data_IF_691039426633
#
_entry.id   IF_691039426633
#
_cell.length_a   1.000
_cell.length_b   1.000
_cell.length_c   1.000
_cell.angle_alpha   90.00
_cell.angle_beta   90.00
_cell.angle_gamma   90.00
#
_symmetry.space_group_name_H-M   'P 1'
#
loop_
_entity.id
_entity.type
_entity.pdbx_description
1 polymer ?
#
# COMPACT_ATOMS: atom_id res chain seq x y z
N UNK A 1 32.77 19.80 -14.39
CA UNK A 1 32.10 19.88 -13.01
C UNK A 1 30.52 19.79 -12.89
N UNK A 2 29.80 18.84 -13.43
CA UNK A 2 28.50 18.24 -13.51
C UNK A 2 28.04 17.89 -12.14
N UNK A 3 27.56 19.10 -11.16
CA UNK A 3 26.67 18.57 -10.24
C UNK A 3 25.91 17.69 -10.38
N UNK A 4 25.84 15.81 -9.80
CA UNK A 4 25.48 15.51 -9.66
C UNK A 4 24.10 15.83 -9.04
N UNK A 5 22.36 16.18 -9.84
CA UNK A 5 21.79 16.33 -9.07
C UNK A 5 21.16 15.23 -8.81
N UNK A 6 21.60 14.48 -7.12
CA UNK A 6 20.97 13.71 -6.86
C UNK A 6 19.38 13.87 -6.56
N UNK A 7 18.78 13.37 -7.20
CA UNK A 7 17.09 13.55 -7.03
C UNK A 7 16.72 12.67 -5.29
N UNK A 8 17.07 14.13 -4.50
CA UNK A 8 16.27 13.40 -3.44
C UNK A 8 14.76 13.28 -3.34
N UNK A 9 14.00 12.73 -3.92
CA UNK A 9 12.66 12.60 -3.94
C UNK A 9 12.01 12.02 -2.51
N UNK A 10 12.20 12.68 -1.60
CA UNK A 10 11.92 11.88 -0.59
C UNK A 10 10.42 12.11 -0.85
N UNK A 11 9.63 10.74 -0.83
CA UNK A 11 8.36 10.52 -0.53
C UNK A 11 7.92 10.75 1.10
N UNK A 12 6.93 11.37 1.71
CA UNK A 12 6.86 11.64 2.39
C UNK A 12 5.64 10.76 2.66
N UNK A 13 5.03 9.74 3.74
CA UNK A 13 3.67 9.36 4.16
C UNK A 13 2.76 10.63 3.75
N UNK A 14 1.86 10.44 3.14
CA UNK A 14 0.13 11.03 3.57
C UNK A 14 -0.84 10.01 3.50
N UNK A 15 -2.05 10.04 4.16
CA UNK A 15 -3.24 9.34 4.13
C UNK A 15 -3.19 8.37 2.70
N UNK A 16 -3.00 9.21 1.53
CA UNK A 16 -3.27 8.55 0.55
C UNK A 16 -2.44 7.93 -0.61
N UNK A 17 -0.95 7.54 0.23
CA UNK A 17 0.17 7.34 -0.63
C UNK A 17 0.72 6.07 0.08
N UNK A 18 0.22 5.41 0.83
CA UNK A 18 1.40 4.25 1.31
C UNK A 18 1.86 3.00 0.49
N UNK A 19 1.82 2.96 -0.70
CA UNK A 19 2.25 1.90 -1.43
C UNK A 19 3.17 2.58 -2.12
N UNK A 20 3.11 3.96 -2.32
CA UNK A 20 4.13 4.76 -3.00
C UNK A 20 5.32 5.05 -2.07
N UNK A 21 4.89 5.07 -0.87
CA UNK A 21 5.93 5.83 0.30
C UNK A 21 6.55 3.91 0.84
N UNK A 22 5.56 3.32 0.95
CA UNK A 22 6.21 1.81 1.42
C UNK A 22 7.66 1.74 0.90
N UNK A 23 7.84 1.73 -0.80
CA UNK A 23 8.83 0.94 -1.21
C UNK A 23 9.92 1.79 -1.45
N UNK A 24 10.37 2.86 -1.54
CA UNK A 24 11.42 3.96 -1.01
C UNK A 24 11.85 3.76 0.72
N UNK A 25 10.79 3.68 1.69
CA UNK A 25 11.03 3.25 3.11
C UNK A 25 11.64 2.36 2.87
N UNK A 26 11.27 1.04 2.80
CA UNK A 26 12.13 -0.50 2.88
C UNK A 26 13.31 -0.17 2.67
N UNK A 27 13.53 0.25 1.41
CA UNK A 27 14.80 0.85 0.67
C UNK A 27 15.75 1.00 1.58
N UNK A 28 15.17 1.99 2.37
CA UNK A 28 16.02 3.25 3.16
C UNK A 28 16.39 2.09 4.56
N UNK A 29 15.05 0.97 4.80
CA UNK A 29 15.71 0.68 6.04
C UNK A 29 16.80 -0.14 5.96
N UNK A 30 16.41 -1.54 4.47
CA UNK A 30 17.59 -2.05 4.38
C UNK A 30 18.59 -1.80 4.27
N UNK A 31 19.39 -0.68 3.55
CA UNK A 31 20.29 0.00 3.29
C UNK A 31 21.12 0.29 4.99
N UNK A 32 20.14 0.70 5.55
CA UNK A 32 20.49 0.61 7.10
C UNK A 32 20.56 -0.55 7.67
N UNK A 33 20.39 -1.78 7.73
CA UNK A 33 19.87 -2.67 8.42
C UNK A 33 19.05 -2.91 9.04
N UNK A 34 18.06 -2.51 9.20
CA UNK A 34 16.84 -1.95 10.11
C UNK A 34 15.30 -2.65 9.41
N UNK A 35 15.21 -3.10 8.27
CA UNK A 35 14.15 -3.90 7.37
C UNK A 35 13.53 -4.51 8.54
N UNK A 36 14.76 -5.94 9.08
CA UNK A 36 14.26 -6.87 9.59
C UNK A 36 13.75 -6.60 10.83
N UNK A 37 14.54 -5.99 12.00
CA UNK A 37 14.23 -4.94 13.12
C UNK A 37 12.43 -4.98 13.00
N UNK A 38 11.68 -3.87 12.04
CA UNK A 38 10.64 -3.57 11.58
C UNK A 38 9.53 -4.41 11.37
N UNK A 39 10.24 -5.39 10.51
CA UNK A 39 9.76 -6.87 10.17
C UNK A 39 9.47 -7.76 10.83
N UNK A 40 10.13 -8.71 11.21
CA UNK A 40 10.45 -9.39 12.46
C UNK A 40 10.04 -9.39 13.71
N UNK A 41 9.26 -10.53 14.24
CA UNK A 41 9.60 -10.76 15.64
C UNK A 41 10.57 -11.61 16.34
N UNK A 42 11.87 -10.73 16.20
CA UNK A 42 13.33 -11.25 16.87
C UNK A 42 12.92 -11.80 18.14
N UNK A 43 12.95 -12.72 18.82
CA UNK A 43 13.17 -13.32 19.66
C UNK A 43 14.51 -13.32 20.33
N UNK A 44 14.64 -12.10 20.94
CA UNK A 44 15.72 -11.76 21.30
C UNK A 44 16.37 -12.98 22.51
N UNK A 45 17.61 -13.74 22.66
CA UNK A 45 17.69 -14.48 23.63
C UNK A 45 18.59 -14.04 24.88
N UNK A 46 19.22 -13.25 24.94
CA UNK A 46 19.91 -12.40 25.71
C UNK A 46 19.85 -11.22 26.12
N UNK A 47 19.95 -10.37 27.41
CA UNK A 47 19.69 -9.08 27.86
C UNK A 47 21.05 -8.27 26.98
N UNK A 48 22.09 -8.78 26.47
CA UNK A 48 23.12 -7.76 25.96
C UNK A 48 22.52 -7.68 24.20
N UNK A 49 21.93 -8.78 23.47
CA UNK A 49 21.05 -8.67 22.43
C UNK A 49 20.04 -8.11 22.25
N UNK A 50 19.16 -7.75 23.50
CA UNK A 50 17.96 -6.92 23.77
C UNK A 50 18.42 -5.52 23.69
N UNK A 51 19.79 -4.93 24.51
CA UNK A 51 19.84 -3.36 24.55
C UNK A 51 20.19 -3.69 22.76
N UNK A 52 21.29 -4.19 22.13
CA UNK A 52 21.74 -4.08 20.59
C UNK A 52 20.35 -3.92 19.94
N UNK A 53 19.50 -4.51 20.31
CA UNK A 53 17.87 -4.96 19.68
C UNK A 53 17.14 -3.30 19.50
N UNK A 54 17.13 -2.73 21.26
CA UNK A 54 16.09 -1.76 21.13
C UNK A 54 17.07 -0.75 20.83
N UNK A 55 18.19 -0.70 20.82
CA UNK A 55 19.27 0.52 20.13
C UNK A 55 18.65 0.73 18.63
N UNK A 56 18.31 -1.05 17.78
CA UNK A 56 18.51 -0.43 16.54
C UNK A 56 16.80 -0.61 15.81
N UNK A 57 16.34 -0.51 17.14
CA UNK A 57 14.15 -0.58 16.89
C UNK A 57 14.18 1.19 16.94
N UNK A 58 14.72 1.82 18.04
CA UNK A 58 14.55 3.23 18.41
C UNK A 58 15.46 3.86 17.20
N UNK A 59 16.79 3.61 16.56
CA UNK A 59 16.88 4.24 15.01
C UNK A 59 16.23 3.91 14.35
N UNK A 60 15.55 2.82 13.39
CA UNK A 60 14.39 2.72 13.06
C UNK A 60 13.23 3.54 13.14
N UNK A 61 13.12 3.70 14.53
CA UNK A 61 11.62 4.89 15.00
C UNK A 61 11.86 6.06 14.53
N UNK A 62 13.36 6.67 14.38
CA UNK A 62 13.81 7.79 14.13
C UNK A 62 13.72 8.31 12.83
N UNK A 63 14.19 6.97 11.64
CA UNK A 63 14.45 6.79 10.39
C UNK A 63 13.25 7.12 9.53
N UNK A 64 11.80 6.13 10.44
CA UNK A 64 10.88 6.14 9.89
C UNK A 64 10.13 7.49 9.79
N UNK A 65 10.01 8.12 11.31
CA UNK A 65 9.36 9.41 11.58
C UNK A 65 9.98 10.80 10.47
N UNK A 66 11.07 10.89 10.51
CA UNK A 66 12.03 11.52 9.01
C UNK A 66 10.93 11.92 7.98
N UNK A 67 10.24 10.18 7.32
CA UNK A 67 9.70 9.98 6.48
C UNK A 67 8.08 10.39 6.48
N UNK A 68 7.33 11.08 7.39
CA UNK A 68 5.77 10.69 7.92
C UNK A 68 5.55 12.21 7.78
N UNK A 69 4.58 12.27 6.74
CA UNK A 69 4.16 13.81 6.85
C UNK A 69 3.48 14.87 7.70
N UNK A 70 2.67 15.60 7.39
CA UNK A 70 2.08 16.63 9.09
C UNK A 70 1.06 15.95 9.62
N UNK A 71 0.24 15.41 8.43
CA UNK A 71 -0.66 15.03 8.87
C UNK A 71 -1.10 13.72 9.42
N UNK A 72 0.19 12.72 8.99
CA UNK A 72 -0.05 11.42 9.78
C UNK A 72 0.91 11.23 11.03
N UNK A 73 2.05 12.73 11.13
CA UNK A 73 2.06 13.08 12.42
C UNK A 73 1.86 13.12 13.19
N UNK A 74 0.63 13.92 13.13
CA UNK A 74 -0.91 14.20 13.91
C UNK A 74 -1.83 13.00 14.82
N UNK A 75 -1.59 12.27 13.74
CA UNK A 75 -1.95 10.67 13.97
C UNK A 75 -1.40 9.89 14.97
N UNK A 76 -0.12 9.85 14.25
CA UNK A 76 0.73 9.31 15.11
C UNK A 76 1.17 9.48 16.51
N UNK A 77 1.12 10.89 16.41
CA UNK A 77 1.44 11.59 18.15
C UNK A 77 0.16 10.99 19.13
N UNK A 78 -1.32 11.37 18.31
CA UNK A 78 -2.35 10.60 19.07
C UNK A 78 -2.78 9.29 19.70
N UNK A 79 -1.88 8.24 18.56
CA UNK A 79 -2.42 7.03 19.01
C UNK A 79 -1.07 6.21 19.11
N UNK A 80 0.05 6.97 19.90
CA UNK A 80 1.34 6.69 20.25
C UNK A 80 0.84 6.70 21.75
N UNK A 81 0.94 6.13 22.63
CA UNK A 81 1.39 6.12 24.27
C UNK A 81 2.75 6.58 24.35
N UNK A 82 2.37 7.73 25.33
CA UNK A 82 3.66 8.39 26.22
C UNK A 82 4.70 7.58 26.05
N UNK A 83 4.81 6.25 26.71
CA UNK A 83 6.17 5.32 26.77
C UNK A 83 5.39 4.38 26.50
N UNK A 84 6.73 2.99 26.02
CA UNK A 84 7.83 3.77 25.57
C UNK A 84 7.57 4.73 23.85
N UNK A 85 8.13 5.90 24.28
CA UNK A 85 8.28 6.42 22.64
C UNK A 85 9.51 5.76 22.39
N UNK A 86 10.04 6.13 20.84
CA UNK A 86 10.41 5.65 19.96
C UNK A 86 10.94 3.93 19.58
N UNK A 87 10.35 3.30 19.57
CA UNK A 87 9.82 1.89 18.96
C UNK A 87 9.25 1.80 17.42
N UNK A 88 9.61 1.28 16.48
CA UNK A 88 10.21 1.52 15.43
C UNK A 88 8.95 0.08 15.09
N UNK A 89 9.43 -0.88 15.45
CA UNK A 89 8.39 -1.69 14.68
C UNK A 89 6.92 -1.41 15.31
N UNK A 90 6.84 -1.01 16.72
CA UNK A 90 5.51 -0.37 16.59
C UNK A 90 4.88 0.78 15.82
N UNK A 91 5.84 1.20 15.91
CA UNK A 91 5.22 2.70 14.55
C UNK A 91 4.99 1.82 12.98
N UNK A 92 5.76 1.00 12.63
CA UNK A 92 5.70 0.37 11.59
C UNK A 92 4.54 -0.23 11.23
N UNK A 93 4.40 -1.23 11.95
CA UNK A 93 2.55 -1.90 12.60
C UNK A 93 1.52 -0.57 12.30
N UNK A 94 2.10 0.06 13.48
CA UNK A 94 0.71 0.81 12.90
C UNK A 94 0.17 1.40 11.94
N UNK A 95 1.48 2.11 11.13
CA UNK A 95 1.44 3.16 9.97
C UNK A 95 0.69 1.68 9.04
N UNK A 96 1.10 0.50 8.88
CA UNK A 96 0.39 -0.35 8.02
C UNK A 96 -0.49 -0.69 8.54
N UNK A 97 -1.17 -0.89 9.63
CA UNK A 97 -2.43 -1.02 9.72
C UNK A 97 -3.50 0.45 9.69
N UNK A 98 -3.13 1.52 9.77
CA UNK A 98 -4.16 2.28 9.62
C UNK A 98 -4.09 2.62 7.77
N UNK A 99 -2.74 2.28 7.42
CA UNK A 99 -2.70 3.24 5.98
C UNK A 99 -2.38 2.66 4.88
N UNK A 100 -2.27 1.07 4.68
CA UNK A 100 -1.87 -0.10 3.74
C UNK A 100 -2.95 -0.29 2.80
N UNK A 101 -4.25 -0.14 3.81
CA UNK A 101 -5.59 -0.27 3.00
C UNK A 101 -5.60 -1.72 2.49
N UNK A 102 -5.38 -2.79 2.78
CA UNK A 102 -5.52 -4.33 2.53
C UNK A 102 -6.29 -5.07 3.65
N UNK A 103 -7.04 -4.30 4.10
CA UNK A 103 -7.82 -4.47 5.30
C UNK A 103 -9.65 -4.92 4.71
N UNK A 104 -10.41 -6.02 4.77
CA UNK A 104 -11.24 -6.21 4.56
C UNK A 104 -11.86 -5.26 3.94
N UNK A 105 -12.30 -3.94 5.09
CA UNK A 105 -12.92 -2.76 4.40
C UNK A 105 -13.21 -2.01 3.25
N UNK A 106 -11.18 -1.73 3.21
CA UNK A 106 -10.78 -1.30 1.81
C UNK A 106 -10.66 -2.03 0.83
N UNK A 107 -10.72 -3.60 0.94
CA UNK A 107 -10.99 -4.63 0.29
C UNK A 107 -12.49 -4.76 -0.77
N UNK A 108 -13.53 -4.67 0.31
CA UNK A 108 -14.59 -4.48 -0.32
C UNK A 108 -15.56 -3.30 -1.05
N UNK A 109 -14.28 -1.67 -0.10
CA UNK A 109 -14.86 -0.91 -0.89
C UNK A 109 -14.37 -0.60 -2.38
N UNK A 110 -13.40 -1.15 -2.79
CA UNK A 110 -12.59 -1.20 -3.46
C UNK A 110 -13.12 -2.07 -4.62
N UNK A 111 -13.58 -3.17 -4.91
CA UNK A 111 -14.48 -4.07 -5.13
C UNK A 111 -16.25 -3.40 -5.68
N UNK A 112 -16.31 -2.67 -4.70
CA UNK A 112 -17.80 -2.01 -4.74
C UNK A 112 -17.55 -0.51 -5.63
N UNK A 113 -16.70 0.17 -5.47
CA UNK A 113 -16.52 0.74 -6.55
C UNK A 113 -16.48 0.24 -7.65
N UNK A 114 -15.53 -0.76 -8.27
CA UNK A 114 -15.52 -2.10 -9.25
C UNK A 114 -17.05 -2.03 -9.64
N UNK A 115 -17.45 -2.57 -9.28
CA UNK A 115 -19.11 -3.40 -9.30
C UNK A 115 -20.07 -1.85 -9.52
N UNK A 116 -19.68 -0.88 -9.20
CA UNK A 116 -21.01 0.21 -9.42
C UNK A 116 -19.99 1.44 -10.70
N UNK A 117 -19.08 0.25 -11.60
CA UNK A 117 -18.97 1.11 -12.44
C UNK A 117 -19.92 0.91 -13.63
N UNK A 118 -20.46 2.50 -14.31
CA UNK A 118 -21.16 3.05 -14.99
C UNK A 118 -20.67 2.98 -16.41
N UNK A 119 -20.84 2.59 -17.50
CA UNK A 119 -20.56 2.56 -18.80
C UNK A 119 -21.55 3.72 -19.27
N UNK A 120 -20.65 5.18 -19.72
CA UNK A 120 -20.87 6.05 -20.54
C UNK A 120 -20.47 6.26 -22.13
N UNK A 121 -19.31 6.28 -22.11
CA UNK A 121 -18.40 6.32 -23.61
C UNK A 121 -17.18 5.35 -22.87
N UNK A 122 -16.54 4.78 -24.27
CA UNK A 122 -15.37 4.26 -24.05
C UNK A 122 -14.56 5.11 -23.59
N UNK A 123 -14.40 6.35 -24.02
CA UNK A 123 -13.04 7.40 -23.62
C UNK A 123 -13.25 7.38 -22.17
N UNK A 124 -14.32 7.63 -21.79
CA UNK A 124 -14.54 7.71 -20.29
C UNK A 124 -14.24 6.21 -19.39
N UNK A 125 -15.04 5.21 -20.27
CA UNK A 125 -14.80 3.83 -19.49
C UNK A 125 -13.81 3.28 -18.97
N UNK A 126 -13.04 3.27 -19.96
CA UNK A 126 -11.65 2.80 -19.77
C UNK A 126 -10.36 3.44 -19.16
N UNK A 127 -10.42 4.92 -18.94
CA UNK A 127 -9.89 5.07 -17.44
C UNK A 127 -10.30 4.75 -16.31
N UNK A 128 -12.05 4.73 -15.98
CA UNK A 128 -12.27 4.49 -14.74
C UNK A 128 -12.08 3.21 -14.75
N UNK A 129 -12.18 2.18 -15.35
CA UNK A 129 -12.16 0.71 -15.19
C UNK A 129 -10.40 0.57 -14.93
N UNK A 130 -9.26 1.59 -15.69
CA UNK A 130 -7.80 1.63 -15.23
C UNK A 130 -7.99 1.73 -13.67
N UNK A 131 -8.24 2.62 -12.96
CA UNK A 131 -8.61 3.44 -12.00
C UNK A 131 -9.23 2.69 -10.50
N UNK A 132 -10.08 1.64 -11.10
CA UNK A 132 -10.76 0.75 -10.31
C UNK A 132 -10.22 -0.20 -10.13
N UNK A 133 -9.55 -0.61 -11.07
CA UNK A 133 -8.20 -2.25 -10.94
C UNK A 133 -7.28 -1.39 -10.09
N UNK A 134 -6.42 -0.17 -10.04
CA UNK A 134 -5.52 -0.06 -9.56
C UNK A 134 -6.15 0.03 -8.28
N UNK A 135 -7.31 0.76 -7.52
CA UNK A 135 -7.67 0.62 -6.37
C UNK A 135 -7.70 -1.17 -5.78
N UNK A 136 -8.40 -1.89 -6.27
CA UNK A 136 -8.34 -3.22 -5.92
C UNK A 136 -6.59 -3.87 -6.20
N UNK A 137 -5.89 -3.49 -6.71
CA UNK A 137 -4.51 -3.91 -6.48
C UNK A 137 -4.25 -3.32 -5.25
N UNK A 138 -4.31 -2.54 -5.07
CA UNK A 138 -3.75 -1.83 -4.09
C UNK A 138 -4.44 -1.62 -2.68
N UNK A 139 -5.35 -2.46 -2.58
CA UNK A 139 -6.34 -3.24 -1.67
C UNK A 139 -5.97 -4.23 -1.27
N UNK A 140 -4.80 -4.83 -2.01
CA UNK A 140 -4.53 -6.35 -1.67
C UNK A 140 -6.04 -7.52 -2.04
N UNK A 141 -6.48 -7.02 -2.39
CA UNK A 141 -7.41 -7.50 -3.08
C UNK A 141 -7.28 -8.43 -4.45
N UNK A 142 -7.02 -9.73 -4.38
CA UNK A 142 -6.60 -10.92 -5.64
C UNK A 142 -8.11 -11.51 -5.62
N UNK A 143 -8.30 -10.82 -7.21
CA UNK A 143 -8.89 -11.34 -8.02
C UNK A 143 -8.42 -11.93 -9.43
N UNK A 144 -8.85 -12.97 -9.64
CA UNK A 144 -8.25 -13.32 -10.94
C UNK A 144 -8.62 -12.44 -12.60
N UNK A 145 -7.77 -12.71 -12.99
CA UNK A 145 -7.61 -11.72 -14.85
C UNK A 145 -9.00 -11.86 -15.42
N UNK A 146 -9.11 -12.71 -15.61
CA UNK A 146 -10.48 -13.00 -16.19
C UNK A 146 -11.80 -13.47 -15.26
N UNK A 147 -11.81 -13.37 -14.02
CA UNK A 147 -12.91 -12.63 -13.10
C UNK A 147 -13.05 -11.22 -13.79
N UNK A 148 -11.95 -10.21 -13.37
CA UNK A 148 -11.80 -9.31 -13.91
C UNK A 148 -11.97 -8.53 -15.00
N UNK A 149 -12.29 -9.50 -15.96
CA UNK A 149 -12.31 -9.46 -17.54
C UNK A 149 -13.68 -9.70 -17.47
N UNK A 150 -14.60 -10.50 -16.88
CA UNK A 150 -16.36 -11.28 -17.28
C UNK A 150 -16.60 -9.98 -16.64
N UNK A 151 -16.46 -9.49 -15.24
CA UNK A 151 -16.94 -8.26 -14.79
C UNK A 151 -17.28 -7.07 -15.46
N UNK A 152 -15.90 -6.77 -16.00
CA UNK A 152 -15.62 -5.24 -16.96
C UNK A 152 -16.72 -5.43 -17.82
N UNK A 153 -16.57 -6.60 -18.99
CA UNK A 153 -17.44 -7.24 -19.72
C UNK A 153 -19.04 -6.92 -19.23
N UNK A 154 -19.19 -7.39 -18.30
CA UNK A 154 -20.70 -7.56 -18.01
C UNK A 154 -21.48 -5.73 -17.89
N UNK A 155 -20.68 -4.60 -17.79
CA UNK A 155 -20.92 -3.04 -18.05
C UNK A 155 -21.24 -2.93 -19.07
N UNK A 156 -20.93 -3.34 -20.18
CA UNK A 156 -20.47 -2.59 -21.33
C UNK A 156 -22.73 -2.86 -22.25
N UNK A 157 -22.84 -1.84 -22.87
CA UNK A 157 -24.28 -2.04 -22.79
C UNK A 157 -24.48 -3.24 -24.12
N UNK A 158 -26.07 -3.41 -24.21
CA UNK A 158 -26.23 -4.84 -24.50
C UNK A 158 -25.92 -5.01 -26.26
N UNK A 159 -25.56 -3.15 -26.40
CA UNK A 159 -24.93 -3.31 -28.15
C UNK A 159 -23.50 -3.86 -27.92
N UNK A 160 -22.80 -4.03 -26.97
CA UNK A 160 -21.75 -4.66 -27.47
C UNK A 160 -21.81 -6.40 -26.78
N UNK A 161 -22.93 -6.93 -26.81
CA UNK A 161 -23.38 -8.33 -26.30
C UNK A 161 -22.17 -9.58 -27.05
N UNK A 162 -22.23 -9.59 -28.77
CA UNK A 162 -21.53 -10.30 -29.47
C UNK A 162 -20.04 -10.39 -29.07
N UNK A 163 -19.79 -9.08 -28.93
CA UNK A 163 -18.03 -9.06 -28.10
C UNK A 163 -18.03 -9.82 -27.03
N UNK A 164 -19.07 -9.50 -26.23
CA UNK A 164 -18.82 -10.11 -24.76
C UNK A 164 -19.23 -11.58 -25.00
N UNK A 165 -19.93 -12.01 -25.39
CA UNK A 165 -19.69 -13.66 -25.86
C UNK A 165 -18.59 -14.25 -26.74
N UNK A 166 -18.22 -13.47 -27.44
CA UNK A 166 -16.72 -13.82 -27.75
C UNK A 166 -15.49 -14.00 -27.21
N UNK A 167 -15.14 -12.94 -26.53
CA UNK A 167 -14.21 -12.88 -25.34
C UNK A 167 -14.73 -13.72 -23.99
N UNK A 168 -15.80 -14.01 -23.48
CA UNK A 168 -16.10 -15.18 -22.41
C UNK A 168 -15.96 -16.28 -22.80
N UNK A 169 -16.35 -16.73 -24.47
CA UNK A 169 -15.99 -17.91 -24.93
C UNK A 169 -14.59 -18.63 -24.71
N UNK A 170 -13.25 -17.59 -24.86
CA UNK A 170 -12.19 -17.91 -25.04
C UNK A 170 -11.35 -18.35 -23.61
N UNK A 171 -12.19 -18.06 -22.65
CA UNK A 171 -12.03 -17.97 -20.95
C UNK A 171 -12.72 -19.56 -20.57
N UNK A 172 -13.61 -20.34 -21.85
CA UNK A 172 -14.14 -21.30 -21.04
C UNK A 172 -13.27 -22.78 -21.59
N UNK A 173 -12.22 -22.57 -22.51
CA UNK A 173 -11.48 -23.42 -22.88
C UNK A 173 -9.84 -23.31 -21.73
#
# INVERSE_FOLDING_TARGET
MSTEVVRENKVLLTPNNYALWLLPMEARLFKLNLLDVVKDNIVTKTEDDKAAWNKLNNTAYSEIIGYIGQEVLGFVSSALPSTPRFNGQGLWKLLKAQYAGDDLTSQTTALDQFLHLDFSSISLFIPAVRSANQKITMSGLVLDDRVRTILMLKKLPLDYRSFRDIVSMNYGS
#
